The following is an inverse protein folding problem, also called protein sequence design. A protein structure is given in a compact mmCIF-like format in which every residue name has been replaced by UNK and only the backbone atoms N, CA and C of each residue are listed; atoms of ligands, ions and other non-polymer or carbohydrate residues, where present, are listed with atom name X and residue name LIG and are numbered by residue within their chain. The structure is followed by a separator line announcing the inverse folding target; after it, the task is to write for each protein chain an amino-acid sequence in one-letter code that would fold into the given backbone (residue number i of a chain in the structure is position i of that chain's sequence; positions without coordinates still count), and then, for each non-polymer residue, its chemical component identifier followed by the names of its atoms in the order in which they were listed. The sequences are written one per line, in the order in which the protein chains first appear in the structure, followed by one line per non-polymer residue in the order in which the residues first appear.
data_IF_827439345062
#
_entry.id   IF_827439345062
#
_cell.length_a   1.000
_cell.length_b   1.000
_cell.length_c   1.000
_cell.angle_alpha   90.00
_cell.angle_beta   90.00
_cell.angle_gamma   90.00
#
_symmetry.space_group_name_H-M   'P 1'
#
loop_
_entity.id
_entity.type
_entity.pdbx_description
1 polymer ?
#
# COMPACT_ATOMS: atom_id res chain seq x y z
N UNK A 1 67.92 -6.60 31.80
CA UNK A 1 66.62 -7.02 31.35
C UNK A 1 65.53 -6.56 31.30
N UNK A 2 65.73 -5.55 30.26
CA UNK A 2 64.27 -4.19 30.48
C UNK A 2 63.37 -5.48 29.22
N UNK A 3 61.91 -5.59 30.05
CA UNK A 3 61.30 -6.27 29.61
C UNK A 3 60.16 -4.84 28.49
N UNK A 4 60.10 -5.28 27.52
CA UNK A 4 59.51 -3.80 26.93
C UNK A 4 57.90 -4.44 26.74
N UNK A 5 57.27 -3.84 27.55
CA UNK A 5 55.64 -3.86 27.61
C UNK A 5 55.39 -3.20 26.29
N UNK A 6 54.90 -4.32 25.48
CA UNK A 6 53.86 -4.12 24.15
C UNK A 6 52.68 -3.07 24.33
N UNK A 7 52.87 -1.86 24.35
CA UNK A 7 51.11 -1.40 24.21
C UNK A 7 50.57 -1.75 23.71
N UNK A 8 49.51 -2.69 23.80
CA UNK A 8 48.49 -2.82 23.49
C UNK A 8 46.86 -2.04 23.44
N UNK A 9 46.93 -0.89 23.91
CA UNK A 9 46.13 -0.37 24.59
C UNK A 9 45.70 0.74 23.11
N UNK A 10 46.25 0.54 22.24
CA UNK A 10 46.05 1.31 21.00
C UNK A 10 45.55 0.92 20.04
N UNK A 11 44.72 -0.18 19.55
CA UNK A 11 43.92 -0.92 19.34
C UNK A 11 42.34 -0.59 19.05
N UNK A 12 42.05 -0.31 17.71
CA UNK A 12 40.58 0.47 17.54
C UNK A 12 39.50 -0.46 17.77
N UNK A 13 39.28 -0.93 19.14
CA UNK A 13 38.92 -2.43 19.47
C UNK A 13 37.33 -1.80 19.37
N UNK A 14 37.08 -0.87 19.48
CA UNK A 14 35.30 -0.04 20.09
C UNK A 14 35.20 0.08 18.29
N UNK A 15 35.68 0.31 17.41
CA UNK A 15 34.99 0.42 16.02
C UNK A 15 35.14 -1.04 15.23
N UNK A 16 35.92 -1.76 15.43
CA UNK A 16 36.02 -3.34 15.41
C UNK A 16 34.85 -3.48 16.01
N UNK A 17 34.19 -3.43 17.52
CA UNK A 17 32.82 -4.50 17.54
C UNK A 17 32.28 -4.14 17.25
N UNK A 18 31.89 -2.75 17.31
CA UNK A 18 30.82 -1.41 16.53
C UNK A 18 30.92 -1.99 14.92
N UNK A 19 31.47 -3.00 13.97
CA UNK A 19 31.59 -3.37 12.56
C UNK A 19 30.46 -4.49 12.89
N UNK A 20 31.38 -5.65 13.36
CA UNK A 20 30.93 -6.67 14.21
C UNK A 20 29.35 -6.76 14.45
N UNK A 21 29.22 -5.57 15.54
CA UNK A 21 27.91 -5.39 15.99
C UNK A 21 26.74 -5.09 14.82
N UNK A 22 26.82 -4.52 13.72
CA UNK A 22 26.68 -4.34 12.65
C UNK A 22 26.11 -5.23 11.08
N UNK A 23 27.84 -6.14 11.03
CA UNK A 23 27.56 -7.34 10.26
C UNK A 23 26.77 -8.16 10.64
N UNK A 24 26.77 -8.65 11.92
CA UNK A 24 26.06 -9.58 13.00
C UNK A 24 24.34 -9.20 12.83
N UNK A 25 23.97 -7.48 12.56
CA UNK A 25 22.37 -7.60 13.40
C UNK A 25 21.02 -8.08 12.20
N UNK A 26 20.25 -8.49 13.14
CA UNK A 26 19.07 -8.55 12.59
C UNK A 26 18.51 -7.14 11.82
N UNK A 27 18.11 -7.26 10.45
CA UNK A 27 17.36 -6.38 9.89
C UNK A 27 16.91 -5.03 10.87
N UNK A 28 15.98 -5.51 11.38
CA UNK A 28 15.24 -4.49 12.25
C UNK A 28 15.64 -4.11 13.58
N UNK A 29 17.22 -4.19 13.93
CA UNK A 29 18.67 -3.57 14.53
C UNK A 29 19.34 -2.92 14.19
N UNK A 30 19.54 -2.71 12.64
CA UNK A 30 20.56 -2.18 11.72
C UNK A 30 20.45 -0.99 12.23
N UNK A 31 19.55 -0.24 12.11
CA UNK A 31 18.94 1.35 12.77
C UNK A 31 19.63 2.02 13.52
N UNK A 32 19.47 0.87 14.46
CA UNK A 32 19.82 1.32 15.51
C UNK A 32 21.23 0.82 16.63
N UNK A 33 21.87 -0.18 16.06
CA UNK A 33 23.24 -0.62 15.94
C UNK A 33 24.27 0.41 14.65
N UNK A 34 23.58 0.88 14.02
CA UNK A 34 24.03 2.13 13.15
C UNK A 34 24.68 3.39 13.61
N UNK A 35 23.24 3.72 14.43
CA UNK A 35 22.97 5.27 15.37
C UNK A 35 23.92 4.89 16.59
N UNK A 36 24.20 3.76 17.08
CA UNK A 36 25.13 3.46 18.57
C UNK A 36 26.49 3.40 17.93
N UNK A 37 27.26 3.00 17.15
CA UNK A 37 28.27 2.67 16.45
C UNK A 37 28.92 4.13 15.91
N UNK A 38 27.81 4.77 15.18
CA UNK A 38 28.38 6.76 14.73
C UNK A 38 27.72 7.51 15.73
N UNK A 39 27.54 7.43 17.03
CA UNK A 39 27.34 7.83 18.39
C UNK A 39 29.06 8.62 18.61
N UNK A 40 30.03 8.19 18.71
CA UNK A 40 31.21 8.53 19.54
C UNK A 40 31.86 9.58 18.01
N UNK A 41 31.26 9.62 16.64
CA UNK A 41 32.18 10.26 15.91
C UNK A 41 31.27 11.75 15.47
N UNK A 42 29.76 11.27 14.98
CA UNK A 42 28.81 12.23 15.16
C UNK A 42 27.27 11.76 15.37
N UNK A 43 27.04 13.11 16.63
CA UNK A 43 25.17 12.81 17.48
C UNK A 43 24.63 13.08 16.74
N UNK A 44 23.16 12.32 16.58
CA UNK A 44 22.00 12.31 15.90
C UNK A 44 20.53 12.65 16.78
N UNK A 45 19.88 13.11 16.51
CA UNK A 45 18.77 12.89 17.41
C UNK A 45 17.62 11.99 16.68
N UNK A 46 17.66 11.55 15.45
CA UNK A 46 17.49 10.65 14.92
C UNK A 46 17.99 9.93 13.67
N UNK A 47 17.91 8.84 13.36
CA UNK A 47 18.34 8.05 12.12
C UNK A 47 17.28 7.39 11.53
N UNK A 48 17.85 7.66 10.08
CA UNK A 48 16.80 7.21 9.24
C UNK A 48 17.32 6.42 7.78
N UNK A 49 17.54 5.19 7.93
CA UNK A 49 17.65 3.94 6.78
C UNK A 49 16.34 4.04 5.64
N UNK A 50 16.72 4.59 4.48
CA UNK A 50 15.42 4.68 3.18
C UNK A 50 16.28 3.15 2.32
N UNK A 51 15.52 2.86 1.74
CA UNK A 51 15.53 1.78 0.97
C UNK A 51 14.43 1.25 -0.41
N UNK A 52 14.87 1.35 -1.52
CA UNK A 52 13.93 0.96 -2.15
C UNK A 52 13.28 -0.50 -2.82
N UNK A 53 14.50 -1.28 -2.50
CA UNK A 53 13.92 -3.17 -2.25
C UNK A 53 13.35 -3.52 -1.01
N UNK A 54 13.10 -3.02 0.03
CA UNK A 54 12.33 -3.42 0.75
C UNK A 54 10.70 -3.14 0.75
N UNK A 55 9.84 -3.82 -0.07
CA UNK A 55 8.69 -4.53 -0.49
C UNK A 55 7.63 -3.99 0.55
N UNK A 56 7.85 -3.62 1.79
CA UNK A 56 6.82 -3.12 2.82
C UNK A 56 7.36 -2.57 4.14
N UNK A 57 8.28 -2.24 4.38
CA UNK A 57 8.90 -1.53 4.98
C UNK A 57 10.27 -1.01 4.66
N UNK A 58 10.11 0.46 3.75
CA UNK A 58 11.00 0.97 3.30
C UNK A 58 12.05 1.68 3.88
N UNK A 59 11.60 2.20 5.08
CA UNK A 59 12.26 3.00 6.71
C UNK A 59 12.63 1.67 7.36
N UNK A 60 14.14 1.93 7.85
CA UNK A 60 14.32 1.66 9.25
C UNK A 60 14.87 2.74 9.93
N UNK A 61 14.41 2.84 11.53
CA UNK A 61 14.51 4.32 12.35
C UNK A 61 15.13 4.34 13.54
N UNK A 62 16.01 4.76 14.01
CA UNK A 62 16.20 4.84 14.99
C UNK A 62 16.38 6.10 15.88
N UNK A 63 16.58 6.42 17.20
CA UNK A 63 16.05 7.73 17.62
C UNK A 63 14.77 8.27 17.97
N UNK A 64 14.77 9.43 18.37
CA UNK A 64 13.56 10.21 19.02
C UNK A 64 12.58 9.97 18.42
N UNK A 65 10.93 9.92 18.83
CA UNK A 65 9.77 9.30 18.50
C UNK A 65 8.99 10.48 17.53
N UNK A 66 9.40 11.33 17.64
CA UNK A 66 8.79 13.00 17.29
C UNK A 66 9.47 12.89 15.92
N UNK A 67 10.26 12.48 15.99
CA UNK A 67 10.42 12.25 14.28
C UNK A 67 10.54 11.30 13.79
N UNK A 68 11.16 10.15 14.33
CA UNK A 68 10.58 8.51 13.76
C UNK A 68 9.38 8.24 13.38
N UNK A 69 8.45 8.81 13.98
CA UNK A 69 6.70 8.79 13.78
C UNK A 69 6.46 9.76 12.58
N UNK A 70 6.90 10.42 11.90
CA UNK A 70 6.27 11.17 11.48
C UNK A 70 7.21 11.59 10.10
N UNK A 71 7.92 11.38 10.10
CA UNK A 71 9.40 11.48 8.87
C UNK A 71 8.24 10.78 7.47
N UNK A 72 7.99 11.05 6.42
CA UNK A 72 7.66 10.85 5.35
C UNK A 72 8.72 9.84 3.80
N UNK A 73 8.13 9.38 3.28
CA UNK A 73 8.46 8.85 1.93
C UNK A 73 9.01 9.54 1.34
N UNK A 74 7.87 10.40 0.68
CA UNK A 74 8.43 11.93 -0.22
C UNK A 74 9.79 12.86 0.48
N UNK A 75 9.39 12.99 1.77
CA UNK A 75 10.78 13.87 2.15
C UNK A 75 12.20 13.32 2.17
N UNK A 76 11.93 11.80 2.26
CA UNK A 76 13.04 11.24 2.43
C UNK A 76 13.64 11.07 0.55
N UNK A 77 13.00 11.20 -0.26
CA UNK A 77 12.87 11.16 -2.04
C UNK A 77 13.55 12.44 -2.49
N UNK A 78 13.12 13.47 -1.84
CA UNK A 78 13.38 14.80 -1.85
C UNK A 78 14.83 15.13 -1.78
N UNK A 79 15.22 14.69 -0.07
CA UNK A 79 16.54 14.57 0.48
C UNK A 79 17.05 13.50 -0.57
N UNK A 80 17.05 12.33 -1.03
CA UNK A 80 17.65 11.18 -2.41
C UNK A 80 17.87 12.23 -3.30
N UNK A 81 17.15 13.27 -3.81
CA UNK A 81 17.33 13.53 -5.09
C UNK A 81 18.41 15.12 -5.15
N UNK A 82 18.43 15.45 -4.06
CA UNK A 82 19.93 16.58 -4.00
C UNK A 82 20.88 15.67 -3.63
N UNK A 83 21.02 14.39 -3.79
CA UNK A 83 22.15 13.75 -3.90
C UNK A 83 22.71 13.22 -4.92
N UNK A 84 24.20 13.93 -5.44
CA UNK A 84 24.33 13.44 -7.06
C UNK A 84 25.30 11.96 -6.99
N UNK A 85 25.69 12.12 -6.05
CA UNK A 85 26.84 10.76 -5.81
C UNK A 85 26.80 9.94 -4.61
N UNK A 86 28.15 9.85 -3.73
CA UNK A 86 28.42 9.25 -2.33
C UNK A 86 28.99 10.00 -1.14
N UNK A 87 28.80 11.29 -1.70
CA UNK A 87 29.47 12.40 -1.21
C UNK A 87 28.73 12.64 -0.36
N UNK A 88 28.87 12.79 1.00
CA UNK A 88 27.95 13.41 2.02
C UNK A 88 27.52 14.57 2.04
N UNK A 89 26.11 14.82 1.96
CA UNK A 89 25.56 16.19 1.73
C UNK A 89 25.03 16.35 3.32
N UNK A 90 25.18 17.42 3.43
CA UNK A 90 24.96 18.29 4.88
C UNK A 90 23.90 19.42 4.65
N UNK A 91 23.28 19.99 4.90
CA UNK A 91 22.20 21.30 4.40
C UNK A 91 20.50 20.70 5.52
N UNK A 92 20.20 22.21 5.14
CA UNK A 92 18.95 22.23 5.41
C UNK A 92 17.60 21.48 4.75
N UNK A 93 16.93 20.22 4.93
CA UNK A 93 15.62 19.69 4.81
C UNK A 93 14.33 19.44 5.36
N UNK A 94 13.31 19.51 5.14
CA UNK A 94 12.45 19.07 5.42
C UNK A 94 12.60 17.83 5.82
N UNK A 95 11.99 16.91 7.02
CA UNK A 95 12.00 15.67 7.57
C UNK A 95 10.94 16.12 8.72
N UNK A 96 10.76 14.87 8.48
CA UNK A 96 9.17 14.97 10.28
C UNK A 96 8.47 16.31 10.04
N UNK A 97 7.92 17.04 8.75
CA UNK A 97 7.12 18.15 8.65
C UNK A 97 7.75 19.53 9.18
N UNK A 98 8.96 19.43 9.28
CA UNK A 98 9.68 20.85 9.44
C UNK A 98 11.09 21.02 9.33
N UNK A 99 11.47 22.07 8.35
CA UNK A 99 12.82 22.12 7.75
C UNK A 99 13.84 22.06 9.24
N UNK A 100 14.86 21.18 9.03
CA UNK A 100 15.60 20.49 10.20
C UNK A 100 17.42 20.44 9.64
N UNK A 101 18.38 20.78 9.98
CA UNK A 101 19.48 20.26 9.74
C UNK A 101 19.79 18.94 9.63
N UNK A 102 20.40 18.30 8.67
CA UNK A 102 20.24 16.96 8.33
C UNK A 102 21.49 16.61 7.52
N UNK A 103 22.15 15.77 7.96
CA UNK A 103 23.38 14.68 7.38
C UNK A 103 23.08 13.30 5.83
N UNK A 104 22.98 13.77 4.90
CA UNK A 104 22.27 12.58 4.48
C UNK A 104 23.81 11.73 3.35
N UNK A 105 23.75 10.52 3.14
CA UNK A 105 24.66 9.76 2.37
C UNK A 105 23.67 8.79 1.72
N UNK A 106 24.33 8.25 0.47
CA UNK A 106 23.73 7.48 -0.58
C UNK A 106 24.58 6.32 -0.63
N UNK A 107 23.67 5.58 -0.96
CA UNK A 107 24.40 4.04 -1.12
C UNK A 107 24.32 3.75 -2.72
N UNK A 108 25.39 4.22 -3.48
CA UNK A 108 25.09 3.82 -5.27
C UNK A 108 24.96 2.59 -5.49
N UNK A 109 25.46 1.49 -5.11
CA UNK A 109 24.99 0.38 -5.52
C UNK A 109 23.73 -0.13 -5.56
N UNK A 110 23.15 -0.16 -4.45
CA UNK A 110 21.49 -0.42 -3.59
C UNK A 110 20.88 0.92 -3.99
N UNK A 111 20.82 2.63 -3.98
CA UNK A 111 20.08 3.79 -4.11
C UNK A 111 19.56 4.06 -2.44
N UNK A 112 20.37 3.44 -2.22
CA UNK A 112 19.70 3.13 -0.35
C UNK A 112 20.30 4.34 0.33
N UNK A 113 19.34 5.22 1.16
CA UNK A 113 19.70 6.90 1.49
C UNK A 113 19.59 6.31 3.41
N UNK A 114 20.69 7.20 4.07
CA UNK A 114 20.95 7.34 5.40
C UNK A 114 20.53 8.97 5.56
N UNK A 115 19.99 9.05 6.18
CA UNK A 115 19.22 10.43 6.89
C UNK A 115 20.01 10.56 8.47
N UNK A 116 20.50 11.52 8.87
CA UNK A 116 20.70 11.65 10.32
C UNK A 116 20.39 13.08 10.91
N UNK A 117 19.72 12.85 11.55
CA UNK A 117 18.29 14.26 11.97
C UNK A 117 19.30 15.01 12.73
N UNK A 118 19.84 16.36 12.46
CA UNK A 118 20.16 17.15 13.84
C UNK A 118 21.51 16.70 14.50
N UNK A 119 22.79 16.49 13.24
CA UNK A 119 23.90 15.99 13.38
C UNK A 119 24.88 16.78 13.98
N UNK A 120 25.09 16.64 15.16
CA UNK A 120 26.03 17.31 15.63
C UNK A 120 27.60 16.45 15.87
N UNK A 121 28.63 17.07 15.49
CA UNK A 121 30.21 16.13 15.30
C UNK A 121 30.79 16.61 17.20
N UNK A 122 31.36 15.27 16.96
CA UNK A 122 32.06 15.22 18.84
C UNK A 122 33.45 15.72 19.00
N UNK A 123 34.30 15.56 19.54
CA UNK A 123 35.80 16.08 19.74
C UNK A 123 37.26 15.86 18.60
N UNK A 124 35.98 14.48 18.09
CA UNK A 124 36.62 14.21 16.89
C UNK A 124 37.10 15.28 15.72
N UNK A 125 38.25 15.47 14.78
CA UNK A 125 38.10 16.19 13.54
C UNK A 125 37.24 15.71 12.69
N UNK A 126 35.91 16.48 12.29
CA UNK A 126 34.86 16.47 11.58
C UNK A 126 34.65 15.34 10.43
N UNK A 127 35.76 16.00 9.19
CA UNK A 127 35.69 15.46 8.08
C UNK A 127 36.49 13.45 8.80
N UNK A 128 37.63 13.38 9.78
CA UNK A 128 37.82 11.73 10.27
C UNK A 128 36.59 11.25 11.17
N UNK A 129 35.54 11.96 11.54
CA UNK A 129 34.39 11.08 11.96
C UNK A 129 33.50 11.21 10.84
N UNK A 130 33.25 11.75 10.00
CA UNK A 130 32.36 11.84 8.43
C UNK A 130 32.88 10.83 7.61
N UNK A 131 34.29 10.66 7.94
CA UNK A 131 34.86 9.55 6.88
C UNK A 131 33.89 7.84 7.39
N UNK A 132 34.06 7.87 8.88
CA UNK A 132 34.15 6.29 9.98
C UNK A 132 32.63 6.31 9.85
N UNK A 133 31.64 7.19 9.56
CA UNK A 133 30.34 7.34 9.70
C UNK A 133 29.99 6.40 8.28
N UNK A 134 30.55 7.33 6.98
CA UNK A 134 30.30 6.82 5.54
C UNK A 134 30.76 5.45 5.28
N UNK A 135 31.82 4.41 5.88
CA UNK A 135 32.19 3.28 6.21
C UNK A 135 30.82 2.38 6.97
N UNK A 136 30.70 2.91 7.86
CA UNK A 136 29.69 2.02 8.55
C UNK A 136 28.58 2.10 7.87
N UNK A 137 28.28 3.18 6.93
CA UNK A 137 27.17 3.27 6.42
C UNK A 137 27.15 2.31 5.19
N UNK A 138 28.38 2.41 4.22
CA UNK A 138 28.32 1.23 3.75
C UNK A 138 28.27 0.11 3.60
N UNK A 139 28.89 -0.86 4.78
CA UNK A 139 28.65 -1.86 5.50
C UNK A 139 27.05 -2.24 5.91
N UNK A 140 26.86 -1.02 6.47
CA UNK A 140 25.32 -1.61 6.70
C UNK A 140 24.03 -1.33 5.36
N UNK A 141 24.86 -0.67 4.85
CA UNK A 141 23.74 -0.42 3.47
C UNK A 141 24.35 -1.86 2.14
N UNK A 142 25.18 -2.56 2.56
CA UNK A 142 25.34 -3.77 1.84
C UNK A 142 24.89 -5.50 2.89
N UNK A 143 25.01 -5.30 4.41
CA UNK A 143 24.36 -5.80 4.67
C UNK A 143 22.80 -5.99 4.92
N UNK A 144 22.07 -4.91 4.49
CA UNK A 144 20.89 -4.64 4.18
C UNK A 144 20.54 -5.54 2.78
N UNK A 145 21.36 -5.13 2.11
CA UNK A 145 21.01 -5.78 0.50
C UNK A 145 21.19 -7.02 0.61
N UNK A 146 22.59 -7.83 1.03
CA UNK A 146 22.50 -9.56 1.41
C UNK A 146 21.62 -10.22 1.87
N UNK A 147 20.45 -9.26 3.35
CA UNK A 147 20.16 -9.95 4.18
C UNK A 147 18.33 -10.14 3.35
N UNK A 148 18.18 -9.13 2.50
CA UNK A 148 16.65 -8.64 1.69
C UNK A 148 17.45 -9.98 0.55
N UNK A 149 18.36 -9.73 0.13
CA UNK A 149 18.67 -10.59 -1.69
C UNK A 149 18.40 -12.54 -0.89
N UNK A 150 18.89 -12.38 0.87
CA UNK A 150 18.92 -14.18 1.36
C UNK A 150 17.26 -14.45 1.77
N UNK A 151 16.68 -13.40 2.02
CA UNK A 151 15.09 -13.27 2.82
C UNK A 151 14.63 -14.58 1.82
N UNK A 152 13.79 -14.98 2.77
CA UNK A 152 12.74 -16.03 2.43
C UNK A 152 12.05 -15.99 1.82
N UNK A 153 11.27 -16.30 0.25
CA UNK A 153 10.03 -15.82 -0.14
C UNK A 153 9.16 -15.30 0.98
N UNK A 154 8.89 -15.92 2.04
CA UNK A 154 7.30 -15.65 2.99
C UNK A 154 7.40 -14.22 3.42
N UNK A 155 8.79 -13.86 3.88
CA UNK A 155 9.10 -12.50 4.11
C UNK A 155 8.97 -11.53 2.94
N UNK A 156 9.16 -11.52 1.69
CA UNK A 156 8.77 -10.55 0.89
C UNK A 156 7.00 -10.46 0.38
N UNK A 157 6.30 -11.61 0.23
CA UNK A 157 5.30 -11.92 0.21
C UNK A 157 4.50 -11.40 1.24
N UNK A 158 5.26 -11.47 2.69
CA UNK A 158 4.27 -10.81 3.66
C UNK A 158 3.94 -9.17 4.13
N UNK A 159 5.62 -8.57 3.52
CA UNK A 159 5.96 -7.34 3.10
C UNK A 159 5.30 -7.15 1.77
N UNK A 160 5.05 -7.68 0.79
CA UNK A 160 4.28 -7.03 -0.44
C UNK A 160 2.77 -7.04 -0.19
N UNK A 161 2.11 -7.98 0.43
CA UNK A 161 1.07 -8.34 0.97
C UNK A 161 0.35 -6.53 1.93
N UNK A 162 1.22 -6.57 3.34
CA UNK A 162 1.28 -5.02 3.90
C UNK A 162 1.94 -4.01 2.94
N UNK A 163 2.25 -3.87 1.97
CA UNK A 163 2.11 -2.68 1.13
C UNK A 163 0.86 -2.58 0.01
N UNK A 164 0.65 -3.56 0.35
CA UNK A 164 -0.75 -3.66 -1.13
C UNK A 164 -1.96 -3.24 -0.41
N UNK A 165 -1.72 -3.78 1.51
CA UNK A 165 -3.20 -3.54 1.92
C UNK A 165 -3.08 -2.22 2.40
N UNK A 166 -1.65 -1.50 3.15
CA UNK A 166 -1.50 -0.15 3.45
C UNK A 166 -1.57 0.94 1.93
N UNK A 167 -1.43 0.08 0.92
CA UNK A 167 -1.58 1.16 -0.41
C UNK A 167 -3.29 1.38 -0.35
N UNK A 168 -4.17 0.49 -0.47
CA UNK A 168 -5.63 0.06 -0.59
C UNK A 168 -6.05 1.17 0.93
N UNK A 169 -5.59 1.26 1.33
CA UNK A 169 -6.06 1.69 3.04
C UNK A 169 -5.93 2.84 2.85
N UNK A 170 -4.55 3.27 2.31
CA UNK A 170 -4.15 5.32 2.11
C UNK A 170 -5.10 5.40 1.10
N UNK A 171 -5.49 4.84 0.42
CA UNK A 171 -6.29 4.89 -1.10
C UNK A 171 -7.64 5.40 -0.56
N UNK A 172 -8.81 4.75 0.08
CA UNK A 172 -9.65 4.44 0.91
C UNK A 172 -9.68 5.18 1.92
N UNK A 173 -8.81 5.91 2.70
CA UNK A 173 -8.76 6.89 3.76
C UNK A 173 -8.80 8.25 2.95
N UNK A 174 -8.38 8.21 1.82
CA UNK A 174 -7.41 9.22 0.76
C UNK A 174 -8.78 9.58 0.55
N UNK A 175 -9.63 8.83 -0.44
CA UNK A 175 -10.97 9.26 -1.05
C UNK A 175 -12.18 9.15 -0.15
N UNK A 176 -12.13 8.78 1.32
CA UNK A 176 -13.36 8.91 2.12
C UNK A 176 -13.19 10.28 2.66
N UNK A 177 -11.82 11.02 2.80
CA UNK A 177 -11.68 12.36 3.22
C UNK A 177 -12.17 13.17 1.89
N UNK A 178 -11.57 13.19 0.25
CA UNK A 178 -11.79 13.63 -0.35
C UNK A 178 -13.66 13.90 -0.40
N UNK A 179 -14.25 12.86 -0.59
CA UNK A 179 -15.75 12.85 -0.51
C UNK A 179 -16.44 13.88 0.77
N UNK A 180 -15.74 13.92 1.77
CA UNK A 180 -15.91 14.38 3.07
C UNK A 180 -15.47 16.00 3.11
N UNK A 181 -14.80 16.48 2.03
CA UNK A 181 -14.25 17.99 2.18
C UNK A 181 -15.09 18.25 1.03
N UNK A 182 -15.52 17.65 -0.53
CA UNK A 182 -15.94 18.09 -1.38
C UNK A 182 -18.01 18.24 -0.70
N UNK A 183 -18.41 17.23 -0.09
CA UNK A 183 -19.70 17.55 0.65
C UNK A 183 -19.96 18.45 1.47
N UNK A 184 -19.12 18.91 2.22
CA UNK A 184 -18.85 20.21 3.12
C UNK A 184 -18.65 21.35 2.23
N UNK A 185 -17.64 21.11 1.27
CA UNK A 185 -18.14 22.41 0.25
C UNK A 185 -18.85 22.59 -0.61
N UNK A 186 -19.96 21.41 -1.22
CA UNK A 186 -20.85 21.61 -1.64
C UNK A 186 -22.43 22.34 -0.51
N UNK A 187 -22.45 21.98 0.86
CA UNK A 187 -23.22 22.49 1.87
C UNK A 187 -22.77 23.49 1.73
N UNK A 188 -21.88 24.18 1.96
CA UNK A 188 -21.07 25.61 1.61
C UNK A 188 -21.29 26.67 1.18
N UNK A 189 -21.52 26.00 -0.18
CA UNK A 189 -21.49 26.67 -1.59
C UNK A 189 -22.80 27.37 -2.24
N UNK A 190 -23.82 26.21 -1.76
CA UNK A 190 -25.10 26.28 -1.96
C UNK A 190 -26.08 27.95 -1.71
N UNK A 191 -26.45 27.92 -2.65
CA UNK A 191 -27.08 28.91 -2.63
C UNK A 191 -28.88 29.10 -1.99
N UNK A 192 -28.74 27.72 -2.14
CA UNK A 192 -30.22 27.62 -1.27
C UNK A 192 -29.93 27.07 -0.15
N UNK A 193 -29.31 27.59 0.83
CA UNK A 193 -29.05 27.60 2.10
C UNK A 193 -28.28 28.91 2.84
N UNK A 194 -29.23 29.30 3.66
CA UNK A 194 -28.69 30.37 4.69
C UNK A 194 -27.45 29.95 5.51
N UNK A 195 -26.91 30.85 6.12
CA UNK A 195 -25.25 30.98 6.88
C UNK A 195 -25.45 29.90 7.87
N UNK A 196 -26.63 30.11 8.40
CA UNK A 196 -26.78 29.67 9.88
C UNK A 196 -27.26 27.87 9.41
N UNK A 197 -28.15 27.87 8.28
CA UNK A 197 -28.46 26.26 7.93
C UNK A 197 -27.11 25.63 7.45
N UNK A 198 -26.37 26.17 6.84
CA UNK A 198 -25.19 25.56 6.11
C UNK A 198 -24.16 25.22 7.27
N UNK A 199 -23.86 25.85 8.31
CA UNK A 199 -23.44 25.87 9.18
C UNK A 199 -23.83 24.81 10.47
N UNK A 200 -24.94 24.27 10.55
CA UNK A 200 -25.48 23.26 11.36
C UNK A 200 -25.12 21.83 10.04
N UNK A 201 -25.52 21.73 9.16
CA UNK A 201 -25.41 20.63 7.56
C UNK A 201 -24.00 20.91 8.02
N UNK A 202 -22.66 21.50 7.61
CA UNK A 202 -21.51 21.45 7.92
C UNK A 202 -20.72 20.42 8.95
N UNK A 203 -21.11 20.96 10.27
CA UNK A 203 -21.12 20.64 11.82
C UNK A 203 -21.62 19.21 11.67
N UNK A 204 -22.72 18.73 11.17
CA UNK A 204 -23.12 17.92 11.25
C UNK A 204 -22.73 16.40 10.44
N UNK A 205 -22.03 17.08 9.43
CA UNK A 205 -21.54 15.91 8.65
C UNK A 205 -20.38 16.00 9.12
N UNK A 206 -19.05 17.11 9.25
CA UNK A 206 -18.12 17.00 9.90
C UNK A 206 -17.90 15.83 11.21
N UNK A 207 -18.86 15.86 12.32
CA UNK A 207 -19.13 15.18 13.06
C UNK A 207 -19.23 13.29 12.98
N UNK A 208 -20.39 12.97 11.76
CA UNK A 208 -20.42 12.00 11.05
C UNK A 208 -19.37 11.36 10.35
N UNK A 209 -18.31 12.32 10.03
CA UNK A 209 -17.34 11.66 9.48
C UNK A 209 -15.94 11.22 10.78
N UNK A 210 -16.34 12.49 10.92
CA UNK A 210 -15.17 11.81 12.56
C UNK A 210 -15.41 10.66 13.37
N UNK A 211 -16.66 9.97 13.32
CA UNK A 211 -17.47 9.11 13.90
C UNK A 211 -17.02 7.70 13.36
N UNK A 212 -16.73 8.04 11.43
CA UNK A 212 -17.00 7.30 10.73
C UNK A 212 -15.31 6.85 10.60
N UNK A 213 -14.83 7.74 10.97
CA UNK A 213 -13.19 7.63 11.14
C UNK A 213 -12.43 6.68 12.19
N UNK A 214 -13.04 7.25 13.26
CA UNK A 214 -12.59 6.45 14.49
C UNK A 214 -13.00 4.93 14.33
N UNK A 215 -14.23 4.61 13.91
CA UNK A 215 -15.14 3.12 13.59
C UNK A 215 -13.92 2.59 12.49
N UNK A 216 -13.97 2.88 11.54
CA UNK A 216 -12.61 2.15 10.07
C UNK A 216 -11.45 1.90 11.06
N UNK A 217 -10.64 2.35 12.03
CA UNK A 217 -9.48 1.76 12.99
C UNK A 217 -9.82 0.69 13.63
N UNK A 218 -11.40 0.34 13.48
CA UNK A 218 -12.13 -0.92 14.48
C UNK A 218 -12.14 -2.15 13.30
N UNK A 219 -12.34 -1.70 11.84
CA UNK A 219 -12.70 -2.49 10.89
C UNK A 219 -11.79 -3.29 9.92
N UNK A 220 -10.36 -2.99 10.56
CA UNK A 220 -9.37 -3.77 9.41
C UNK A 220 -9.34 -4.84 9.39
N UNK A 221 -10.28 -5.85 9.37
CA UNK A 221 -10.30 -7.36 9.58
C UNK A 221 -11.63 -8.03 9.43
N UNK A 222 -11.90 -8.43 7.99
CA UNK A 222 -13.25 -9.40 8.17
C UNK A 222 -14.54 -9.54 7.09
N UNK A 223 -13.79 -8.71 5.83
CA UNK A 223 -14.82 -9.54 4.59
C UNK A 223 -14.13 -9.58 3.50
N UNK A 224 -14.19 -10.73 2.98
CA UNK A 224 -13.47 -10.98 1.73
C UNK A 224 -14.81 -11.13 0.35
N UNK A 225 -15.79 -11.48 0.55
CA UNK A 225 -17.13 -11.21 -0.04
C UNK A 225 -18.39 -10.49 0.73
N UNK A 226 -18.55 -9.59 -0.17
CA UNK A 226 -20.29 -8.87 0.47
C UNK A 226 -21.13 -9.19 -0.81
N UNK A 227 -22.51 -9.96 -0.20
CA UNK A 227 -23.85 -9.71 -1.44
C UNK A 227 -23.97 -7.85 -2.05
N UNK A 228 -23.91 -8.64 -3.45
CA UNK A 228 -24.17 -7.16 -4.25
C UNK A 228 -25.83 -6.71 -3.65
N UNK A 229 -26.59 -7.20 -3.10
CA UNK A 229 -27.63 -6.11 -2.11
C UNK A 229 -27.64 -5.73 -1.03
N UNK A 230 -26.08 -6.57 -0.10
CA UNK A 230 -26.06 -5.60 0.61
C UNK A 230 -25.14 -4.20 0.78
N UNK A 231 -24.27 -4.74 -0.56
CA UNK A 231 -23.40 -3.41 -1.10
C UNK A 231 -24.20 -2.29 -1.68
N UNK A 232 -25.68 -2.91 -2.15
CA UNK A 232 -26.56 -1.77 -2.64
C UNK A 232 -27.00 -1.16 -1.91
N UNK A 233 -27.53 -1.72 -0.66
CA UNK A 233 -28.12 -0.90 0.76
C UNK A 233 -27.28 0.03 1.14
N UNK A 234 -25.71 0.17 1.12
CA UNK A 234 -24.68 0.69 1.66
C UNK A 234 -24.77 2.15 0.91
N UNK A 235 -24.97 1.79 -0.89
CA UNK A 235 -25.24 2.64 -1.40
C UNK A 235 -26.28 3.78 -1.34
N UNK A 236 -27.31 3.25 -0.68
CA UNK A 236 -28.86 4.17 -1.18
C UNK A 236 -28.14 4.97 0.39
N UNK A 237 -27.91 4.01 1.55
CA UNK A 237 -27.32 5.20 3.33
C UNK A 237 -26.43 6.41 2.65
N UNK A 238 -25.37 5.67 1.29
CA UNK A 238 -24.66 6.55 1.29
C UNK A 238 -24.65 7.92 0.19
N UNK A 239 -26.05 7.67 -0.54
CA UNK A 239 -26.39 8.96 -1.15
C UNK A 239 -27.71 9.81 -0.51
N UNK A 240 -28.29 9.25 0.68
CA UNK A 240 -28.88 10.02 1.56
C UNK A 240 -28.92 11.30 1.99
N UNK A 241 -27.37 11.79 2.23
CA UNK A 241 -27.11 12.61 2.61
C UNK A 241 -27.50 13.94 1.33
N UNK A 242 -27.31 13.41 0.07
CA UNK A 242 -27.29 14.12 -1.46
C UNK A 242 -28.57 14.80 -1.42
N UNK A 243 -29.57 13.58 -1.26
CA UNK A 243 -30.80 13.43 -2.16
C UNK A 243 -31.67 14.50 -0.75
N UNK A 244 -31.17 14.94 -0.06
CA UNK A 244 -31.90 15.21 1.07
C UNK A 244 -31.83 16.98 1.37
N UNK A 245 -30.71 17.33 0.53
CA UNK A 245 -30.60 18.91 0.54
C UNK A 245 -30.37 19.50 -0.77
N UNK A 246 -30.85 18.50 -1.67
CA UNK A 246 -30.53 19.07 -3.29
C UNK A 246 -31.69 19.40 -3.95
N UNK A 247 -32.79 18.32 -3.43
CA UNK A 247 -34.32 18.55 -4.70
C UNK A 247 -34.08 17.78 -5.25
N UNK A 248 -32.93 16.77 -5.70
CA UNK A 248 -32.49 15.38 -6.38
C UNK A 248 -33.11 14.13 -5.93
N UNK A 249 -34.26 13.76 -6.91
CA UNK A 249 -35.07 12.77 -6.72
C UNK A 249 -33.48 11.55 -7.09
N UNK A 250 -33.25 10.29 -6.19
CA UNK A 250 -32.45 8.97 -6.81
C UNK A 250 -33.39 7.93 -6.77
N UNK A 251 -33.75 7.19 -8.54
CA UNK A 251 -34.19 5.95 -7.68
C UNK A 251 -33.17 4.90 -8.14
N UNK A 252 -33.35 4.08 -7.21
CA UNK A 252 -32.69 2.91 -6.82
C UNK A 252 -33.20 1.65 -7.58
N UNK A 253 -32.77 0.79 -8.81
CA UNK A 253 -32.85 -0.33 -9.42
C UNK A 253 -32.17 -1.34 -8.24
N UNK A 254 -33.12 -2.58 -7.93
CA UNK A 254 -32.18 -3.52 -7.38
C UNK A 254 -31.44 -4.18 -7.97
N UNK A 255 -30.33 -4.19 -7.71
CA UNK A 255 -29.51 -6.02 -8.46
C UNK A 255 -30.12 -7.16 -8.38
N UNK A 256 -30.00 -7.90 -9.02
CA UNK A 256 -30.92 -9.33 -8.98
C UNK A 256 -30.70 -9.85 -8.14
N UNK A 257 -31.30 -10.86 -7.45
CA UNK A 257 -31.20 -11.36 -5.97
C UNK A 257 -29.96 -13.11 -5.84
N UNK A 258 -30.18 -13.25 -7.28
CA UNK A 258 -28.93 -14.46 -7.28
C UNK A 258 -27.41 -13.80 -7.62
N UNK A 259 -26.91 -12.16 -7.29
CA UNK A 259 -25.60 -12.08 -8.42
C UNK A 259 -24.74 -12.85 -7.42
N UNK A 260 -23.91 -12.81 -8.12
CA UNK A 260 -22.19 -13.08 -7.16
C UNK A 260 -21.99 -12.00 -5.82
N UNK A 261 -22.02 -12.95 -5.14
CA UNK A 261 -20.95 -11.82 -4.00
C UNK A 261 -19.69 -10.83 -4.57
N UNK A 262 -19.83 -9.77 -4.35
CA UNK A 262 -18.68 -8.90 -4.87
C UNK A 262 -17.47 -8.88 -3.70
N UNK A 263 -15.87 -8.96 -4.18
CA UNK A 263 -15.27 -8.54 -3.76
C UNK A 263 -14.97 -7.52 -3.24
N UNK A 264 -14.60 -7.03 -1.79
CA UNK A 264 -14.78 -6.06 -0.69
C UNK A 264 -14.44 -4.67 -1.14
N UNK A 265 -13.47 -5.14 -2.20
CA UNK A 265 -12.98 -3.63 -3.01
C UNK A 265 -13.83 -3.37 -4.31
N UNK A 266 -13.72 -3.90 -5.00
CA UNK A 266 -14.97 -4.14 -6.02
C UNK A 266 -16.43 -3.13 -5.27
N UNK A 267 -16.83 -4.26 -4.48
CA UNK A 267 -17.82 -3.23 -3.91
C UNK A 267 -17.95 -1.92 -2.90
N UNK A 268 -17.11 -1.50 -3.01
CA UNK A 268 -16.70 -0.17 -2.38
C UNK A 268 -16.03 0.76 -3.33
N UNK A 269 -15.58 0.26 -4.49
CA UNK A 269 -15.01 1.33 -5.62
C UNK A 269 -16.72 1.48 -6.19
N UNK A 270 -17.39 0.61 -6.46
CA UNK A 270 -19.03 0.57 -7.20
C UNK A 270 -19.53 1.97 -6.75
N UNK A 271 -19.48 1.91 -5.00
CA UNK A 271 -20.16 2.49 -4.51
C UNK A 271 -19.39 4.02 -4.57
N UNK A 272 -18.49 4.37 -4.44
CA UNK A 272 -17.64 5.82 -4.73
C UNK A 272 -17.89 6.21 -6.04
N UNK A 273 -17.56 5.35 -7.26
CA UNK A 273 -17.81 5.70 -8.57
C UNK A 273 -19.05 6.24 -8.74
N UNK A 274 -20.47 5.60 -8.61
CA UNK A 274 -21.78 5.80 -8.26
C UNK A 274 -21.85 7.54 -7.78
N UNK A 275 -21.62 7.48 -6.28
CA UNK A 275 -21.71 8.50 -5.82
C UNK A 275 -20.78 9.82 -6.75
N UNK A 276 -19.28 9.40 -7.21
CA UNK A 276 -18.87 10.82 -7.93
C UNK A 276 -19.70 11.00 -9.36
N UNK A 277 -20.63 10.01 -10.34
CA UNK A 277 -21.04 10.35 -10.90
C UNK A 277 -22.75 11.33 -10.48
N UNK A 278 -23.26 10.79 -9.61
CA UNK A 278 -24.19 11.65 -9.04
C UNK A 278 -23.59 12.84 -8.80
N UNK A 279 -22.75 13.21 -8.19
CA UNK A 279 -22.12 14.54 -7.79
C UNK A 279 -21.76 15.44 -9.44
N UNK A 280 -21.04 15.03 -9.98
CA UNK A 280 -20.77 15.16 -11.15
C UNK A 280 -22.27 15.49 -12.28
N UNK A 281 -23.12 14.27 -12.00
CA UNK A 281 -24.69 15.60 -12.62
C UNK A 281 -24.92 16.16 -12.02
N UNK A 282 -24.97 16.20 -10.35
CA UNK A 282 -25.64 17.58 -9.80
C UNK A 282 -25.27 18.71 -10.53
N UNK A 283 -23.58 18.95 -10.82
CA UNK A 283 -23.00 19.92 -11.48
C UNK A 283 -24.21 20.83 -12.51
N UNK A 284 -24.71 20.04 -13.62
CA UNK A 284 -25.48 20.08 -14.58
C UNK A 284 -26.29 21.22 -14.08
N UNK A 285 -27.06 22.27 -14.23
CA UNK A 285 -28.23 23.24 -14.17
C UNK A 285 -29.56 22.33 -14.53
N UNK A 286 -30.48 22.13 -13.75
CA UNK A 286 -31.96 21.51 -14.21
C UNK A 286 -31.77 20.31 -13.99
N UNK A 287 -31.16 19.51 -13.75
CA UNK A 287 -31.45 18.15 -12.43
C UNK A 287 -32.57 17.66 -11.79
N UNK A 288 -33.34 17.02 -12.12
CA UNK A 288 -34.40 16.58 -11.06
C UNK A 288 -34.49 15.40 -10.64
N UNK A 289 -33.58 14.80 -11.59
CA UNK A 289 -33.96 12.97 -10.73
C UNK A 289 -32.44 12.18 -11.79
N UNK A 290 -32.09 11.26 -10.77
CA UNK A 290 -30.61 10.63 -11.32
C UNK A 290 -31.55 9.38 -10.88
N UNK A 291 -31.29 8.22 -12.14
CA UNK A 291 -31.37 6.86 -11.43
C UNK A 291 -30.39 5.91 -11.59
N UNK A 292 -29.90 5.26 -10.28
CA UNK A 292 -28.85 3.94 -10.33
C UNK A 292 -29.03 2.73 -10.42
N UNK A 293 -28.58 1.86 -11.18
CA UNK A 293 -28.92 0.24 -11.54
C UNK A 293 -27.41 0.07 -11.41
N UNK A 294 -27.78 -1.25 -10.37
CA UNK A 294 -26.59 -2.21 -9.92
C UNK A 294 -26.98 -3.83 -10.93
N UNK A 295 -26.31 -4.17 -11.69
CA UNK A 295 -26.29 -5.44 -12.08
C UNK A 295 -25.17 -6.74 -12.08
N UNK A 296 -25.21 -7.59 -11.81
CA UNK A 296 -24.17 -8.66 -11.53
C UNK A 296 -23.78 -9.34 -12.73
N UNK A 297 -23.21 -10.02 -13.60
CA UNK A 297 -23.36 -11.04 -14.86
C UNK A 297 -23.04 -12.75 -14.38
N UNK A 298 -22.28 -12.37 -13.27
CA UNK A 298 -21.43 -13.28 -12.55
C UNK A 298 -19.91 -12.82 -12.90
N UNK A 299 -19.66 -12.10 -13.60
CA UNK A 299 -17.74 -11.67 -14.08
C UNK A 299 -17.90 -10.45 -13.90
N UNK A 300 -18.84 -9.25 -13.88
CA UNK A 300 -18.44 -8.14 -13.86
C UNK A 300 -19.55 -7.52 -13.10
N UNK A 301 -19.58 -6.73 -12.11
CA UNK A 301 -20.31 -5.81 -11.54
C UNK A 301 -20.50 -4.91 -12.88
N UNK A 302 -21.79 -4.54 -13.23
CA UNK A 302 -22.18 -3.65 -14.00
C UNK A 302 -22.86 -2.60 -13.44
N UNK A 303 -22.87 -1.22 -13.73
CA UNK A 303 -23.18 -0.26 -12.99
C UNK A 303 -23.74 1.07 -14.02
N UNK A 304 -25.06 1.30 -13.94
CA UNK A 304 -26.25 2.36 -14.71
C UNK A 304 -25.46 3.06 -13.85
N UNK A 305 -25.73 4.94 -14.00
CA UNK A 305 -26.24 5.97 -13.70
C UNK A 305 -26.64 6.87 -14.99
N UNK A 306 -27.86 7.35 -14.96
CA UNK A 306 -28.63 8.19 -15.98
C UNK A 306 -29.08 9.44 -15.12
N UNK A 307 -29.32 10.26 -15.80
CA UNK A 307 -29.90 11.67 -15.53
C UNK A 307 -31.09 11.83 -16.23
N UNK A 308 -31.88 13.23 -15.86
CA UNK A 308 -32.66 13.73 -17.02
C UNK A 308 -32.57 15.03 -17.19
N UNK A 309 -31.36 15.37 -17.18
CA UNK A 309 -30.90 16.69 -17.50
C UNK A 309 -30.80 17.06 -19.17
N UNK A 310 -29.86 18.21 -19.38
CA UNK A 310 -30.42 18.56 -20.72
C UNK A 310 -28.90 17.94 -21.82
N UNK A 311 -28.30 16.60 -20.98
CA UNK A 311 -27.20 16.39 -21.49
C UNK A 311 -25.99 17.30 -21.78
N UNK A 312 -25.65 18.16 -20.86
CA UNK A 312 -24.40 18.96 -20.71
C UNK A 312 -23.47 17.88 -19.95
N UNK A 313 -23.41 16.75 -19.38
CA UNK A 313 -22.17 16.03 -19.25
C UNK A 313 -21.45 15.94 -19.35
N UNK A 314 -20.12 17.00 -19.67
CA UNK A 314 -18.84 16.57 -20.64
C UNK A 314 -18.33 15.58 -20.30
N UNK A 315 -17.51 14.68 -21.34
CA UNK A 315 -16.53 13.54 -20.63
C UNK A 315 -14.88 14.10 -20.49
N UNK A 316 -15.39 14.99 -20.71
CA UNK A 316 -13.66 15.84 -20.67
C UNK A 316 -13.29 16.38 -19.51
N UNK A 317 -14.78 16.74 -18.59
CA UNK A 317 -14.68 17.54 -17.57
C UNK A 317 -13.73 16.68 -16.26
N UNK A 318 -13.38 17.62 -15.02
CA UNK A 318 -12.10 16.85 -14.36
C UNK A 318 -12.95 16.05 -13.46
N UNK A 319 -14.28 16.10 -13.11
CA UNK A 319 -14.65 15.44 -12.34
C UNK A 319 -15.17 13.87 -13.02
N UNK A 320 -15.44 13.70 -14.35
CA UNK A 320 -15.78 12.39 -15.11
C UNK A 320 -13.72 12.03 -15.33
N UNK A 321 -12.85 12.90 -15.65
CA UNK A 321 -11.69 11.83 -15.93
C UNK A 321 -11.21 11.94 -13.95
N UNK A 322 -10.97 12.22 -13.19
CA UNK A 322 -10.85 11.14 -12.26
C UNK A 322 -11.81 9.84 -11.89
N UNK A 323 -13.11 10.05 -12.65
CA UNK A 323 -13.60 8.73 -12.47
C UNK A 323 -13.75 7.35 -12.93
N UNK A 324 -13.23 7.83 -14.42
CA UNK A 324 -12.39 6.84 -15.61
C UNK A 324 -11.17 6.42 -15.14
N UNK A 325 -10.29 7.40 -14.69
CA UNK A 325 -8.86 6.97 -13.83
C UNK A 325 -9.07 5.77 -12.71
N UNK A 326 -9.99 5.96 -11.91
CA UNK A 326 -10.13 5.63 -10.68
C UNK A 326 -11.13 3.93 -11.36
N UNK A 327 -11.83 3.93 -12.24
CA UNK A 327 -12.24 2.64 -12.88
C UNK A 327 -11.42 1.76 -13.74
N UNK A 328 -10.41 2.30 -14.72
CA UNK A 328 -9.21 2.10 -15.35
C UNK A 328 -8.89 1.26 -14.03
N UNK A 329 -7.74 1.77 -13.03
CA UNK A 329 -7.41 1.23 -11.58
C UNK A 329 -7.71 -0.12 -11.43
N UNK A 330 -9.16 -0.63 -11.70
CA UNK A 330 -10.03 -1.74 -11.40
C UNK A 330 -9.87 -2.95 -12.74
N UNK A 331 -9.44 -2.65 -13.90
CA UNK A 331 -9.07 -3.03 -15.02
C UNK A 331 -11.16 -2.87 -15.35
N UNK A 332 -11.46 -1.39 -14.93
CA UNK A 332 -13.09 -1.91 -15.79
C UNK A 332 -13.04 -0.39 -16.77
N UNK A 333 -14.08 -0.25 -17.38
CA UNK A 333 -14.36 0.07 -18.26
C UNK A 333 -15.99 1.60 -17.79
N UNK A 334 -15.73 2.76 -18.43
CA UNK A 334 -16.20 3.50 -17.99
C UNK A 334 -16.90 4.01 -19.60
N UNK A 335 -18.28 4.32 -20.12
CA UNK A 335 -18.36 5.14 -21.19
C UNK A 335 -20.45 5.97 -20.63
N UNK A 336 -19.71 6.80 -21.43
CA UNK A 336 -20.86 8.06 -21.26
C UNK A 336 -21.52 7.87 -22.61
N UNK A 337 -22.76 8.05 -22.59
CA UNK A 337 -24.16 8.12 -24.11
C UNK A 337 -24.54 9.99 -23.72
N UNK A 338 -24.41 11.00 -24.06
CA UNK A 338 -24.97 11.70 -23.72
C UNK A 338 -25.97 12.13 -25.02
N UNK A 339 -27.35 12.08 -24.85
CA UNK A 339 -28.40 12.54 -25.35
C UNK A 339 -29.19 14.35 -25.56
N UNK A 340 -28.96 15.03 -26.03
CA UNK A 340 -29.58 16.05 -26.27
C UNK A 340 -30.71 16.29 -25.51
N UNK A 341 -30.90 17.16 -24.38
CA UNK A 341 -32.60 17.24 -23.65
C UNK A 341 -32.97 15.89 -23.24
N UNK A 342 -32.35 14.64 -22.67
CA UNK A 342 -32.67 13.05 -22.66
C UNK A 342 -32.04 13.05 -21.32
N UNK A 343 -30.64 13.51 -21.47
CA UNK A 343 -29.70 13.32 -19.95
C UNK A 343 -28.72 12.57 -20.51
N UNK A 344 -27.84 12.59 -19.43
CA UNK A 344 -26.39 11.80 -19.90
C UNK A 344 -26.54 9.90 -19.18
N UNK A 345 -26.33 8.76 -19.66
CA UNK A 345 -26.65 7.63 -19.81
C UNK A 345 -24.57 6.74 -19.41
N UNK A 346 -24.87 6.95 -18.18
CA UNK A 346 -23.22 5.87 -17.77
C UNK A 346 -23.13 4.76 -17.60
N UNK A 347 -22.44 4.59 -18.11
CA UNK A 347 -21.97 2.59 -18.23
C UNK A 347 -20.79 2.55 -17.30
N UNK A 348 -20.52 1.95 -16.14
CA UNK A 348 -19.57 1.66 -15.77
C UNK A 348 -19.50 -0.15 -15.80
N UNK A 349 -18.24 -0.67 -15.52
CA UNK A 349 -18.19 -2.45 -15.77
C UNK A 349 -16.86 -2.68 -14.86
N UNK A 350 -16.82 -3.51 -13.81
CA UNK A 350 -16.29 -3.07 -12.70
C UNK A 350 -15.86 -5.12 -13.09
N UNK A 351 -14.82 -5.67 -13.04
CA UNK A 351 -14.32 -6.71 -13.27
C UNK A 351 -14.01 -7.40 -11.85
N UNK A 352 -15.24 -8.44 -11.37
CA UNK A 352 -15.17 -9.16 -9.81
C UNK A 352 -14.43 -9.81 -9.64
N UNK A 353 -13.44 -10.13 -11.15
CA UNK A 353 -12.18 -11.34 -11.09
C UNK A 353 -11.40 -10.31 -11.49
N UNK A 354 -10.71 -9.61 -10.64
CA UNK A 354 -9.36 -8.38 -11.22
C UNK A 354 -8.29 -9.62 -11.73
N UNK A 355 -8.13 -9.08 -13.16
CA UNK A 355 -7.08 -10.05 -13.82
C UNK A 355 -6.04 -10.07 -13.35
N UNK A 356 -5.79 -10.83 -12.77
CA UNK A 356 -4.45 -10.89 -12.09
C UNK A 356 -3.80 -11.80 -13.58
N UNK A 357 -2.65 -11.52 -14.17
CA UNK A 357 -1.82 -11.52 -15.41
C UNK A 357 -1.95 -13.05 -15.56
N UNK A 358 -2.27 -13.21 -16.77
CA UNK A 358 -2.99 -14.88 -17.23
C UNK A 358 -2.41 -16.00 -16.21
N UNK A 359 -3.72 -16.63 -15.80
CA UNK A 359 -2.82 -17.59 -15.32
C UNK A 359 -2.78 -19.10 -16.61
N UNK A 360 -1.11 -19.31 -16.05
CA UNK A 360 -0.64 -20.46 -16.88
C UNK A 360 -1.83 -21.57 -16.29
N UNK A 361 -1.88 -22.60 -17.69
CA UNK A 361 -2.77 -23.59 -17.60
C UNK A 361 -1.78 -24.76 -16.27
N UNK A 362 -2.33 -24.79 -15.26
CA UNK A 362 -1.69 -26.30 -14.43
C UNK A 362 -2.23 -27.44 -15.03
N UNK A 363 -3.23 -27.29 -15.86
CA UNK A 363 -3.07 -28.77 -16.38
C UNK A 363 -1.57 -28.85 -17.76
N UNK A 364 -0.87 -28.18 -17.88
CA UNK A 364 0.19 -28.33 -18.56
C UNK A 364 1.61 -29.25 -17.79
N UNK A 365 1.25 -29.33 -16.53
CA UNK A 365 2.03 -30.06 -15.66
C UNK A 365 2.13 -31.32 -15.38
N UNK A 366 1.00 -31.98 -16.00
CA UNK A 366 0.58 -33.58 -15.71
C UNK A 366 0.75 -34.07 -14.46
N UNK A 367 0.31 -33.18 -13.34
CA UNK A 367 0.54 -33.75 -12.00
C UNK A 367 -0.32 -35.04 -11.34
N UNK A 368 -0.14 -36.01 -10.94
CA UNK A 368 -0.81 -36.59 -10.09
C UNK A 368 -1.88 -35.87 -9.11
N UNK A 369 -2.75 -36.66 -8.74
CA UNK A 369 -3.69 -35.73 -7.43
C UNK A 369 -3.28 -35.24 -6.31
N UNK A 370 -2.03 -36.48 -6.22
CA UNK A 370 -1.36 -36.75 -4.54
C UNK A 370 -0.08 -35.58 -4.59
N UNK A 371 0.15 -35.46 -5.80
CA UNK A 371 1.61 -34.28 -5.99
C UNK A 371 0.61 -32.60 -6.02
N UNK A 372 -0.34 -32.81 -6.91
CA UNK A 372 -1.29 -31.12 -6.69
C UNK A 372 -1.55 -31.25 -5.10
N UNK A 373 -2.33 -32.15 -4.27
CA UNK A 373 -1.98 -32.02 -2.82
C UNK A 373 -0.92 -31.49 -1.96
N UNK A 374 -0.02 -31.89 -2.21
CA UNK A 374 1.13 -31.84 -1.82
C UNK A 374 1.79 -30.65 -2.13
N UNK A 375 1.65 -29.70 -3.62
CA UNK A 375 2.17 -28.60 -4.15
C UNK A 375 1.36 -27.31 -3.58
N UNK A 376 -0.22 -27.83 -3.01
CA UNK A 376 -0.94 -26.79 -2.35
C UNK A 376 -0.55 -26.85 -0.83
N UNK A 377 -0.32 -27.54 -0.48
CA UNK A 377 0.58 -27.38 1.17
C UNK A 377 1.81 -27.17 1.24
N UNK A 378 2.67 -27.19 -0.38
CA UNK A 378 4.03 -26.45 -0.13
C UNK A 378 3.65 -25.21 -0.33
N UNK A 379 2.68 -24.49 -1.18
CA UNK A 379 2.12 -22.56 -1.63
C UNK A 379 1.64 -22.27 -0.10
N UNK A 380 0.84 -23.23 0.64
CA UNK A 380 0.93 -22.80 2.42
C UNK A 380 2.10 -23.12 3.40
N UNK A 381 3.07 -23.09 2.75
CA UNK A 381 3.98 -23.15 3.45
C UNK A 381 4.57 -24.01 4.23
N UNK A 382 3.35 -25.31 4.28
CA UNK A 382 3.70 -26.32 5.14
C UNK A 382 4.96 -26.99 4.75
N UNK A 383 6.00 -27.55 6.18
CA UNK A 383 6.68 -28.06 6.39
C UNK A 383 6.44 -29.84 5.96
N UNK A 384 7.25 -30.61 5.47
CA UNK A 384 7.16 -32.17 5.11
C UNK A 384 6.49 -32.80 6.40
N UNK A 385 6.64 -32.24 7.70
CA UNK A 385 6.57 -33.04 8.90
C UNK A 385 4.83 -32.71 8.67
N UNK A 386 4.17 -31.60 8.70
CA UNK A 386 3.03 -31.36 8.53
C UNK A 386 2.34 -31.88 7.26
N UNK A 387 2.26 -31.74 6.29
CA UNK A 387 1.97 -32.49 5.53
C UNK A 387 1.63 -34.10 5.20
N UNK A 388 2.89 -34.55 6.22
CA UNK A 388 2.78 -36.03 6.51
C UNK A 388 1.17 -36.48 7.02
N UNK A 389 1.06 -35.34 8.26
CA UNK A 389 0.07 -35.76 9.21
C UNK A 389 -1.27 -35.08 8.64
N UNK A 390 -1.11 -34.17 7.69
CA UNK A 390 -2.72 -33.87 7.25
C UNK A 390 -2.70 -34.62 6.31
N UNK A 391 -2.00 -35.53 5.13
CA UNK A 391 -2.44 -36.54 4.39
C UNK A 391 -2.60 -37.76 4.66
N UNK A 392 -2.19 -37.81 5.90
CA UNK A 392 -1.92 -39.08 6.33
C UNK A 392 -0.90 -40.68 5.71
N UNK A 393 0.04 -39.93 5.35
CA UNK A 393 1.45 -40.51 5.17
C UNK A 393 2.83 -40.28 5.68
N UNK A 394 3.38 -41.27 5.58
CA UNK A 394 5.02 -41.05 5.86
C UNK A 394 5.23 -39.63 5.34
N UNK A 395 6.48 -39.00 6.31
CA UNK A 395 7.58 -37.90 5.88
C UNK A 395 8.32 -37.83 4.50
N UNK A 396 8.75 -39.38 4.28
CA UNK A 396 9.33 -40.22 3.10
C UNK A 396 8.49 -40.09 2.08
N UNK A 397 7.29 -40.27 2.26
CA UNK A 397 6.47 -40.76 1.41
C UNK A 397 6.47 -38.59 0.75
N UNK A 398 5.78 -38.06 1.53
CA UNK A 398 6.07 -36.70 0.78
C UNK A 398 7.30 -36.10 0.26
N UNK A 399 8.37 -36.30 0.81
CA UNK A 399 9.97 -36.29 0.30
C UNK A 399 9.73 -37.08 -1.23
N UNK A 400 9.15 -38.37 -1.53
CA UNK A 400 9.23 -38.52 -3.22
C UNK A 400 8.20 -37.65 -3.74
N UNK A 401 7.03 -37.52 -2.93
CA UNK A 401 6.03 -36.61 -3.99
C UNK A 401 6.41 -35.57 -4.48
N UNK A 402 7.57 -34.74 -3.46
CA UNK A 402 7.92 -33.21 -3.65
C UNK A 402 9.40 -33.54 -4.81
N UNK A 403 10.23 -34.84 -4.82
CA UNK A 403 10.82 -34.97 -5.64
C UNK A 403 10.23 -35.30 -7.35
N UNK A 404 9.11 -36.02 -7.31
CA UNK A 404 8.81 -36.16 -8.27
C UNK A 404 8.07 -35.15 -8.85
N UNK A 405 7.20 -34.17 -7.98
CA UNK A 405 6.77 -32.99 -8.23
C UNK A 405 8.23 -31.79 -9.17
N UNK A 406 9.23 -31.80 -8.43
CA UNK A 406 10.10 -31.14 -8.98
C UNK A 406 10.59 -31.11 -10.26
N UNK A 407 10.69 -32.56 -10.32
CA UNK A 407 10.89 -33.14 -12.23
C UNK A 407 9.83 -32.63 -12.75
N UNK A 408 9.12 -32.92 -12.71
CA UNK A 408 7.52 -32.71 -13.58
C UNK A 408 7.61 -31.05 -13.88
N UNK A 409 7.53 -30.22 -12.49
CA UNK A 409 7.55 -28.72 -13.01
C UNK A 409 9.22 -28.29 -13.56
N UNK A 410 9.60 -28.95 -13.70
CA UNK A 410 11.34 -28.46 -14.11
C UNK A 410 11.95 -27.47 -12.98
N UNK A 411 11.80 -27.83 -12.07
CA UNK A 411 12.64 -26.94 -10.88
C UNK A 411 13.51 -27.90 -10.15
N UNK A 412 14.83 -26.76 -9.60
CA UNK A 412 15.65 -27.80 -8.88
C UNK A 412 15.47 -27.48 -7.33
N UNK A 413 14.68 -26.31 -6.74
CA UNK A 413 14.21 -26.16 -5.29
C UNK A 413 12.90 -25.60 -5.19
N UNK A 414 12.19 -26.05 -3.57
CA UNK A 414 11.17 -26.34 -3.44
C UNK A 414 11.02 -24.43 -3.48
N UNK A 415 11.45 -23.35 -3.33
CA UNK A 415 11.31 -22.22 -3.74
C UNK A 415 10.92 -21.36 -5.15
N UNK A 416 11.50 -22.53 -6.30
CA UNK A 416 11.04 -22.46 -7.59
C UNK A 416 9.57 -23.27 -7.63
N UNK A 417 9.63 -23.98 -7.33
CA UNK A 417 8.34 -25.20 -7.47
C UNK A 417 6.99 -24.05 -6.86
N UNK A 418 7.24 -23.87 -5.37
CA UNK A 418 6.32 -22.48 -4.90
C UNK A 418 5.92 -21.22 -5.67
N UNK A 419 7.41 -20.68 -6.32
CA UNK A 419 6.98 -19.56 -7.06
C UNK A 419 6.03 -19.61 -8.31
N UNK A 420 6.86 -21.02 -9.38
CA UNK A 420 6.23 -21.64 -10.31
C UNK A 420 4.68 -21.42 -10.12
N UNK A 421 4.00 -22.18 -9.24
CA UNK A 421 2.81 -22.82 -8.51
C UNK A 421 1.90 -21.59 -8.32
N UNK A 422 2.50 -20.92 -7.30
CA UNK A 422 1.93 -19.24 -6.67
C UNK A 422 1.67 -18.28 -8.50
N UNK A 423 2.58 -18.37 -9.61
CA UNK A 423 2.62 -17.46 -10.67
C UNK A 423 1.82 -18.27 -11.71
N UNK A 424 0.91 -19.71 -11.44
CA UNK A 424 0.38 -20.35 -12.04
C UNK A 424 -1.10 -20.61 -11.34
N UNK A 425 -1.31 -19.49 -10.00
CA UNK A 425 -2.84 -19.42 -9.42
C UNK A 425 -2.79 -20.66 -8.80
N UNK A 426 -1.85 -21.76 -8.24
CA UNK A 426 -2.21 -22.58 -7.06
C UNK A 426 -2.14 -22.09 -5.67
N UNK A 427 -3.44 -22.22 -4.80
CA UNK A 427 -3.68 -21.52 -3.53
C UNK A 427 -3.67 -22.86 -2.93
#
# INVERSE_FOLDING_TARGET
MRTATTQSDDLPWPLLDAVASIAGAPLAQIAERLRTAALPYIRCTALVIFTEDCTGRPQKKAGAETIISRVSIAELDDIRATLSDETPWEGDAELAGRPRPVLALKHAASGALLVLADPQPTDVEHDAGLDVVTYLWRIAAQRIQEKVADAPPSYLLESRAASAERIRVTAELTDLHSTTLETLLAALRSSSMNDAAARIAVTDLAARALVGLRTLNDRTTDMAEVPVAIAFERLREDLRPLTRFSGLEVEFIEPPQNGRALPGEVAHAGRAIVRGLVLAMMEQPQISRVRTQWDCDGENLLINVRDDGRGMLAADSPSIGRLDRQVQALDGQLRIDVMSGWGADVFVTLPLDLQTRPTGNIAGWDLAARELEVLQHLVAGHRNRTIALTLGISENTVKFHVRNLFRKLDVSSRTEAIALANSHGVR
#
